data_IF_335787021189
#
_entry.id   IF_335787021189
#
_cell.length_a   1.000
_cell.length_b   1.000
_cell.length_c   1.000
_cell.angle_alpha   90.00
_cell.angle_beta   90.00
_cell.angle_gamma   90.00
#
_symmetry.space_group_name_H-M   'P 1'
#
loop_
_entity.id
_entity.type
_entity.pdbx_description
1 polymer ?
#
# COMPACT_ATOMS: atom_id res chain seq x y z
N UNK A 1 -6.40 -9.97 -3.45
CA UNK A 1 -5.43 -10.61 -4.04
C UNK A 1 -5.65 -10.97 -5.44
N UNK A 2 -6.51 -12.09 -6.20
CA UNK A 2 -6.39 -12.59 -7.09
C UNK A 2 -6.82 -10.86 -8.74
N UNK A 3 -7.38 -10.18 -7.78
CA UNK A 3 -7.43 -8.79 -8.67
C UNK A 3 -6.44 -8.04 -8.30
N UNK A 4 -5.40 -7.71 -7.68
CA UNK A 4 -4.64 -7.22 -7.86
C UNK A 4 -3.57 -7.85 -8.66
N UNK A 5 -3.11 -9.14 -8.39
CA UNK A 5 -2.66 -9.92 -9.94
C UNK A 5 -3.11 -9.19 -11.22
N UNK A 6 -4.30 -9.82 -11.68
CA UNK A 6 -5.21 -9.56 -12.63
C UNK A 6 -4.87 -7.96 -13.43
N UNK A 7 -5.25 -6.96 -12.70
CA UNK A 7 -4.93 -5.79 -13.15
C UNK A 7 -3.60 -5.29 -13.27
N UNK A 8 -2.74 -5.94 -12.38
CA UNK A 8 -1.50 -5.83 -12.46
C UNK A 8 -0.39 -6.46 -13.92
N UNK A 9 -1.32 -7.57 -14.30
CA UNK A 9 -0.31 -7.91 -15.53
C UNK A 9 -0.69 -7.76 -16.55
N UNK A 10 -2.26 -7.16 -16.48
CA UNK A 10 -2.90 -6.57 -17.76
C UNK A 10 -1.75 -5.39 -18.03
N UNK A 11 -1.59 -4.52 -16.89
CA UNK A 11 -1.05 -3.29 -16.95
C UNK A 11 0.33 -3.07 -17.22
N UNK A 12 1.00 -4.45 -16.98
CA UNK A 12 2.47 -4.46 -16.82
C UNK A 12 2.96 -4.82 -18.31
N UNK A 13 1.72 -5.69 -19.15
CA UNK A 13 1.60 -5.84 -20.64
C UNK A 13 1.69 -4.86 -21.47
N UNK A 14 0.53 -3.63 -21.20
CA UNK A 14 0.60 -2.39 -21.72
C UNK A 14 2.03 -1.35 -21.81
N UNK A 15 3.02 -1.22 -20.01
CA UNK A 15 3.34 -0.68 -20.21
C UNK A 15 5.17 -1.15 -20.86
N UNK A 16 4.74 -2.60 -20.72
CA UNK A 16 6.15 -2.78 -21.68
C UNK A 16 5.87 -2.42 -23.53
N UNK A 17 4.91 -2.33 -23.95
CA UNK A 17 4.32 -1.68 -25.22
C UNK A 17 4.97 -0.42 -25.20
N UNK A 18 4.58 0.43 -24.14
CA UNK A 18 4.96 1.94 -24.01
C UNK A 18 6.75 1.87 -23.92
N UNK A 19 7.39 0.79 -23.53
CA UNK A 19 8.69 0.98 -22.67
C UNK A 19 8.75 2.02 -21.79
N UNK A 20 8.04 2.18 -21.05
CA UNK A 20 8.00 2.98 -19.15
C UNK A 20 6.63 2.75 -18.57
N UNK A 21 6.62 2.75 -17.66
CA UNK A 21 5.12 2.85 -16.71
C UNK A 21 5.78 3.12 -14.91
N UNK A 22 4.65 3.08 -14.08
CA UNK A 22 4.70 2.79 -12.90
C UNK A 22 3.06 3.13 -12.45
N UNK A 23 3.68 1.22 -11.53
CA UNK A 23 2.30 0.58 -10.74
C UNK A 23 2.71 1.04 -9.39
N UNK A 24 1.62 1.78 -8.82
CA UNK A 24 1.76 2.15 -7.29
C UNK A 24 0.69 1.65 -6.45
N UNK A 25 0.78 0.81 -5.91
CA UNK A 25 0.52 -0.62 -5.05
C UNK A 25 -0.26 0.51 -3.36
N UNK A 26 -1.38 0.32 -3.17
CA UNK A 26 -1.81 0.41 -1.65
C UNK A 26 -1.77 -0.85 -0.60
N UNK A 27 -0.24 -0.89 -0.15
CA UNK A 27 -0.28 -1.95 0.99
C UNK A 27 -1.22 -1.47 2.07
N UNK A 28 -0.15 -1.27 3.39
CA UNK A 28 -0.40 -1.14 4.87
C UNK A 28 0.42 -1.52 5.87
N UNK A 29 0.95 -0.35 6.74
CA UNK A 29 1.96 -0.66 7.86
C UNK A 29 1.55 -2.35 8.31
N UNK A 30 0.74 -2.59 8.16
CA UNK A 30 -0.08 -4.33 8.48
C UNK A 30 0.54 -4.58 7.54
N UNK A 31 1.17 -4.79 6.68
CA UNK A 31 2.17 -5.59 5.87
C UNK A 31 3.16 -5.70 5.88
N UNK A 32 3.55 -4.93 7.37
CA UNK A 32 4.93 -5.28 7.89
C UNK A 32 5.09 -5.95 9.08
N UNK A 33 4.12 -6.56 9.97
CA UNK A 33 3.91 -6.53 11.11
C UNK A 33 2.36 -7.43 11.53
N UNK A 34 2.49 -8.25 11.88
CA UNK A 34 1.35 -8.99 12.44
C UNK A 34 1.12 -9.31 14.16
N UNK A 35 0.16 -9.83 14.27
CA UNK A 35 0.18 -9.89 16.01
C UNK A 35 -1.18 -10.86 16.16
N UNK A 36 -1.34 -10.93 17.64
CA UNK A 36 -2.15 -12.17 17.64
C UNK A 36 -4.06 -12.04 17.01
N UNK A 37 -4.52 -12.58 16.39
CA UNK A 37 -6.20 -12.56 16.15
C UNK A 37 -6.34 -11.58 14.97
N UNK A 38 -5.23 -10.94 14.43
CA UNK A 38 -4.90 -10.16 12.88
C UNK A 38 -3.95 -10.90 11.87
N UNK A 39 -4.07 -12.19 11.79
CA UNK A 39 -3.58 -12.76 10.59
C UNK A 39 -4.13 -12.89 9.75
N UNK A 40 -5.18 -12.46 9.03
CA UNK A 40 -5.94 -12.51 7.49
C UNK A 40 -5.48 -10.83 7.15
N UNK A 41 -5.82 -10.15 7.30
CA UNK A 41 -5.47 -8.60 7.17
C UNK A 41 -4.21 -8.32 6.79
N UNK A 42 -3.24 -8.41 7.75
CA UNK A 42 -1.61 -8.43 7.22
C UNK A 42 -1.41 -9.07 6.61
N UNK A 43 -1.50 -10.84 6.68
CA UNK A 43 -1.28 -11.65 5.53
C UNK A 43 -1.54 -11.32 3.75
N UNK A 44 -2.85 -10.55 3.72
CA UNK A 44 -3.07 -9.69 2.45
C UNK A 44 -2.05 -8.85 2.03
N UNK A 45 -1.61 -7.90 3.21
CA UNK A 45 -0.69 -6.83 2.59
C UNK A 45 0.50 -6.93 2.64
N UNK A 46 1.32 -7.87 3.48
CA UNK A 46 2.09 -9.08 3.27
C UNK A 46 2.37 -9.23 1.99
N UNK A 47 1.20 -10.17 1.54
CA UNK A 47 1.33 -10.58 -0.46
C UNK A 47 1.48 -9.76 -1.18
N UNK A 48 1.01 -8.51 -0.87
CA UNK A 48 0.49 -6.85 -1.20
C UNK A 48 1.77 -6.55 -2.25
N UNK A 49 2.88 -6.50 -0.37
CA UNK A 49 4.26 -6.47 -0.76
C UNK A 49 5.01 -7.40 -1.60
N UNK A 50 4.73 -8.89 -1.27
CA UNK A 50 5.75 -9.37 -2.41
C UNK A 50 5.11 -9.44 -3.69
N UNK A 51 4.20 -9.27 -3.86
CA UNK A 51 3.54 -9.30 -5.32
C UNK A 51 3.51 -7.83 -6.00
N UNK A 52 4.15 -6.94 -5.76
CA UNK A 52 4.96 -6.20 -6.03
C UNK A 52 6.46 -6.16 -6.24
N UNK A 53 7.01 -6.53 -5.39
CA UNK A 53 8.43 -6.59 -5.41
C UNK A 53 8.77 -7.39 -6.79
N UNK A 54 8.43 -8.26 -7.12
CA UNK A 54 8.84 -9.58 -8.18
C UNK A 54 8.47 -8.64 -9.55
N UNK A 55 7.45 -7.93 -9.73
CA UNK A 55 7.48 -6.76 -11.37
C UNK A 55 8.66 -5.66 -11.15
N UNK A 56 8.99 -5.08 -9.75
CA UNK A 56 10.04 -4.43 -9.77
C UNK A 56 11.26 -4.69 -10.08
N UNK A 57 11.35 -5.94 -9.96
CA UNK A 57 12.75 -6.83 -10.28
C UNK A 57 12.81 -7.07 -11.92
N UNK A 58 11.61 -7.46 -12.31
CA UNK A 58 11.37 -8.60 -13.39
C UNK A 58 11.49 -7.20 -14.65
N UNK A 59 10.87 -6.21 -14.33
CA UNK A 59 10.58 -4.96 -15.23
C UNK A 59 11.79 -3.43 -15.41
N UNK A 60 12.63 -3.86 -15.01
CA UNK A 60 13.69 -2.93 -15.27
C UNK A 60 14.25 -2.72 -16.15
N UNK A 61 14.68 -3.61 -17.31
CA UNK A 61 15.04 -3.17 -18.90
C UNK A 61 13.50 -2.57 -19.38
N UNK A 62 12.67 -2.53 -18.82
CA UNK A 62 11.58 -2.43 -19.67
C UNK A 62 11.17 -0.81 -18.70
N UNK A 63 11.96 -0.44 -18.04
CA UNK A 63 11.57 1.20 -17.75
C UNK A 63 10.44 1.35 -16.72
N UNK A 64 9.70 0.27 -16.07
CA UNK A 64 8.62 0.13 -15.35
C UNK A 64 8.86 0.32 -13.92
N UNK A 65 8.44 1.59 -13.46
CA UNK A 65 8.56 1.51 -12.24
C UNK A 65 7.68 0.75 -11.18
N UNK A 66 7.72 0.57 -9.41
CA UNK A 66 6.29 0.04 -8.80
C UNK A 66 7.28 0.69 -7.56
N UNK A 67 5.85 1.50 -7.44
CA UNK A 67 5.85 1.88 -5.32
C UNK A 67 4.80 1.15 -5.00
N UNK A 68 5.26 0.77 -3.67
CA UNK A 68 4.23 0.47 -2.49
C UNK A 68 3.81 1.70 -1.35
N UNK A 69 2.66 1.95 -1.27
CA UNK A 69 2.61 3.09 -0.33
C UNK A 69 1.70 2.53 0.80
N UNK A 70 2.59 2.38 2.20
CA UNK A 70 2.23 1.52 3.03
C UNK A 70 1.59 2.40 3.91
N UNK A 71 0.31 2.71 4.09
CA UNK A 71 -0.71 3.60 5.31
C UNK A 71 -0.78 2.99 6.76
N UNK A 72 -0.81 3.90 7.58
CA UNK A 72 -1.07 3.96 8.57
C UNK A 72 -2.81 3.73 9.26
N UNK A 73 -3.08 4.18 9.74
CA UNK A 73 -4.30 5.00 10.17
C UNK A 73 -4.55 5.94 9.43
N UNK A 74 -6.01 5.80 8.15
CA UNK A 74 -6.32 7.00 7.40
C UNK A 74 -7.79 6.98 7.62
N UNK A 75 -8.18 8.32 7.74
CA UNK A 75 -9.67 8.40 7.77
C UNK A 75 -10.38 7.82 6.64
N UNK A 76 -11.33 7.05 7.30
CA UNK A 76 -11.83 5.78 5.78
C UNK A 76 -12.91 5.34 6.83
N UNK A 77 -13.87 4.62 5.34
CA UNK A 77 -14.49 3.93 6.11
C UNK A 77 -14.77 2.57 6.07
N UNK A 78 -13.20 1.63 6.44
CA UNK A 78 -12.82 0.63 6.19
C UNK A 78 -13.19 0.17 7.93
N UNK A 79 -13.35 0.79 9.24
CA UNK A 79 -13.81 0.26 10.20
C UNK A 79 -14.84 -0.05 10.25
N UNK A 80 -16.16 0.85 9.61
CA UNK A 80 -17.34 0.57 9.82
C UNK A 80 -17.82 -0.83 9.25
N UNK A 81 -17.21 -1.75 8.58
CA UNK A 81 -17.33 -2.66 7.32
C UNK A 81 -17.11 -4.20 8.49
N UNK A 82 -15.95 -3.66 9.87
CA UNK A 82 -15.68 -4.78 10.56
C UNK A 82 -16.79 -5.09 11.41
N UNK A 83 -17.17 -6.48 11.33
CA UNK A 83 -18.07 -6.85 11.88
C UNK A 83 -17.90 -7.60 13.18
N UNK A 84 -16.41 -8.02 13.45
CA UNK A 84 -16.18 -8.75 14.81
C UNK A 84 -15.59 -7.61 15.56
N UNK A 85 -16.05 -7.76 17.08
CA UNK A 85 -16.13 -6.73 18.21
C UNK A 85 -14.86 -6.65 18.56
N UNK A 86 -13.99 -7.77 18.68
CA UNK A 86 -12.82 -7.67 18.92
C UNK A 86 -11.59 -6.87 18.23
N UNK A 87 -11.98 -7.11 16.77
CA UNK A 87 -11.20 -6.74 15.88
C UNK A 87 -11.63 -5.13 16.09
N UNK A 88 -12.37 -4.56 16.06
CA UNK A 88 -13.49 -3.22 15.84
C UNK A 88 -12.57 -2.62 17.18
N UNK A 89 -12.38 -2.99 18.10
CA UNK A 89 -12.31 -2.35 19.37
C UNK A 89 -10.48 -2.14 19.64
N UNK A 90 -10.06 -3.23 18.49
CA UNK A 90 -8.02 -3.33 19.02
C UNK A 90 -8.32 -2.21 17.83
N UNK A 91 -9.00 -1.85 16.60
CA UNK A 91 -8.76 -0.79 15.80
C UNK A 91 -8.85 0.70 16.05
N UNK A 92 -10.11 0.36 17.06
CA UNK A 92 -10.30 1.94 17.36
C UNK A 92 -9.48 2.62 18.37
N UNK A 93 -8.88 1.94 19.09
CA UNK A 93 -7.36 2.17 19.37
C UNK A 93 -6.37 2.92 18.66
N UNK A 94 -6.08 2.37 17.31
CA UNK A 94 -5.71 3.77 16.48
C UNK A 94 -6.30 4.14 15.85
N UNK A 95 -7.61 4.45 15.83
CA UNK A 95 -8.85 5.30 14.53
C UNK A 95 -8.90 6.65 15.85
N UNK A 96 -8.87 6.03 17.41
CA UNK A 96 -9.15 7.30 18.20
C UNK A 96 -7.50 8.10 18.71
N UNK A 97 -6.61 7.88 17.92
CA UNK A 97 -5.45 9.16 18.06
C UNK A 97 -6.23 10.26 17.52
N UNK A 98 -5.68 11.54 18.46
CA UNK A 98 -6.59 12.84 18.31
C UNK A 98 -5.58 13.57 16.34
N UNK A 99 -4.74 12.73 15.70
CA UNK A 99 -4.30 12.74 14.75
C UNK A 99 -4.16 11.79 13.79
N UNK A 100 -5.05 11.56 13.00
CA UNK A 100 -5.49 10.00 11.86
C UNK A 100 -5.24 11.02 10.71
N UNK A 101 -4.22 10.36 9.72
CA UNK A 101 -4.57 10.65 8.64
C UNK A 101 -5.54 10.46 7.49
N UNK A 102 -5.43 11.76 6.91
CA UNK A 102 -6.50 12.05 6.05
C UNK A 102 -6.14 11.43 4.35
N UNK A 103 -7.40 11.40 3.38
CA UNK A 103 -6.87 10.89 2.46
C UNK A 103 -5.93 11.33 1.36
N UNK A 104 -6.41 12.58 1.64
CA UNK A 104 -5.09 13.70 0.83
C UNK A 104 -3.73 13.64 1.46
N UNK A 105 -3.24 12.77 2.33
CA UNK A 105 -2.27 13.00 2.94
C UNK A 105 -1.42 11.83 1.94
N UNK A 106 -2.10 10.56 1.63
CA UNK A 106 -2.00 9.67 0.94
C UNK A 106 -2.04 9.88 -0.80
N UNK A 107 -2.73 10.84 -1.37
CA UNK A 107 -2.75 10.92 -2.52
C UNK A 107 -1.25 11.73 -2.77
N UNK A 108 -1.40 12.53 -1.87
CA UNK A 108 0.22 13.26 -1.99
C UNK A 108 1.09 12.87 -1.88
N UNK A 109 1.57 11.85 -1.26
CA UNK A 109 2.74 10.66 -1.08
C UNK A 109 2.46 9.87 -2.01
N UNK A 110 1.85 9.49 -3.21
CA UNK A 110 1.45 9.08 -3.79
C UNK A 110 1.91 10.29 -4.92
N UNK A 111 1.47 10.85 -5.19
CA UNK A 111 1.62 12.17 -6.39
C UNK A 111 3.09 12.32 -6.28
N UNK A 112 3.94 12.99 -5.35
CA UNK A 112 5.59 12.51 -4.78
C UNK A 112 6.17 11.58 -5.86
N UNK A 113 5.48 10.24 -5.33
CA UNK A 113 6.18 8.76 -5.93
C UNK A 113 6.17 9.22 -7.77
N UNK A 114 4.89 10.11 -8.01
CA UNK A 114 4.91 9.23 -9.61
C UNK A 114 5.40 10.41 -10.26
N UNK A 115 5.67 11.73 -9.83
CA UNK A 115 6.08 12.99 -10.23
C UNK A 115 7.92 13.01 -10.28
N UNK A 116 8.68 12.11 -9.67
CA UNK A 116 9.99 11.74 -9.82
C UNK A 116 10.61 11.51 -10.89
N UNK A 117 11.62 12.26 -11.17
CA UNK A 117 12.42 11.88 -12.52
C UNK A 117 12.09 10.65 -12.97
N UNK A 118 12.27 9.94 -14.08
CA UNK A 118 12.49 8.78 -14.61
C UNK A 118 13.68 8.09 -14.04
N UNK A 119 14.80 8.44 -13.99
CA UNK A 119 15.82 7.31 -13.23
C UNK A 119 15.74 7.43 -11.56
N UNK A 120 14.74 7.73 -10.84
CA UNK A 120 14.21 7.94 -9.21
C UNK A 120 13.36 6.87 -9.43
N UNK A 121 13.64 5.89 -9.14
CA UNK A 121 12.45 4.57 -8.13
C UNK A 121 12.04 5.12 -6.39
N UNK A 122 10.71 5.29 -6.39
CA UNK A 122 10.23 5.40 -4.61
C UNK A 122 10.18 4.08 -5.00
N UNK A 123 10.75 3.29 -4.23
CA UNK A 123 10.15 1.75 -4.29
C UNK A 123 9.23 1.14 -2.98
N UNK A 124 9.27 1.73 -1.32
CA UNK A 124 8.20 1.92 -0.84
C UNK A 124 7.89 3.31 0.02
N UNK A 125 7.07 3.73 0.20
CA UNK A 125 6.72 4.56 0.98
C UNK A 125 5.96 4.03 2.08
N UNK A 126 6.01 4.14 3.57
CA UNK A 126 5.53 4.19 4.77
C UNK A 126 4.52 5.40 5.80
N UNK A 127 3.82 5.47 5.77
CA UNK A 127 3.37 6.96 6.20
C UNK A 127 2.58 6.65 7.06
N UNK A 128 2.37 7.46 8.27
CA UNK A 128 1.54 7.24 9.83
C UNK A 128 1.13 8.28 10.10
N UNK A 129 0.10 8.58 11.22
CA UNK A 129 0.05 9.24 11.96
C UNK A 129 1.22 9.26 13.17
N UNK A 130 1.43 10.60 13.42
CA UNK A 130 2.82 10.92 14.52
C UNK A 130 2.41 10.18 15.48
N UNK A 131 1.44 9.95 16.18
CA UNK A 131 1.16 9.13 17.61
C UNK A 131 0.89 8.06 17.27
N UNK A 132 1.03 7.26 15.86
CA UNK A 132 1.10 5.66 15.81
C UNK A 132 2.48 5.13 15.82
N UNK A 133 2.67 4.54 17.06
CA UNK A 133 3.83 3.93 17.45
C UNK A 133 4.12 2.85 16.53
N UNK A 134 3.11 1.83 16.11
CA UNK A 134 3.43 0.27 15.49
C UNK A 134 3.22 0.41 14.28
#
# INVERSE_FOLDING_TARGET
MLGLLYVTDAAVQVMKEQGSGHLVNTSSVAGRKSGPLRGAYPGTKFAVNAISEAPRQELIEDNVRVTVVGPGAVETELPDHITDEEAREGIQIVYGLDTILQPEDIANARAYCVVQPKRVSVSEVLIRPTQQGN
#
